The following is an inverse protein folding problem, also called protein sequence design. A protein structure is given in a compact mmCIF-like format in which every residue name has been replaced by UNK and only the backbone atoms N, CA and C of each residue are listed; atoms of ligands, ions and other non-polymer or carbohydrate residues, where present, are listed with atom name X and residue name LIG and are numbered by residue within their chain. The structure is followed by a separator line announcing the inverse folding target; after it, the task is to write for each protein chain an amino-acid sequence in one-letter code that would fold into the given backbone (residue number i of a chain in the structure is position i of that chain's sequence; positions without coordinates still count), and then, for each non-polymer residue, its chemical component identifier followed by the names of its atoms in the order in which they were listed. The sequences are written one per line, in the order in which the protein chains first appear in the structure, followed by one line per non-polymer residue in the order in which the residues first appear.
data_IF_545064798381
#
_entry.id   IF_545064798381
#
_cell.length_a   1.000
_cell.length_b   1.000
_cell.length_c   1.000
_cell.angle_alpha   90.00
_cell.angle_beta   90.00
_cell.angle_gamma   90.00
#
_symmetry.space_group_name_H-M   'P 1'
#
loop_
_entity.id
_entity.type
_entity.pdbx_description
1 polymer ?
#
# COMPACT_ATOMS: atom_id res chain seq x y z
N UNK A 1 -24.37 5.38 23.77
CA UNK A 1 -24.98 4.35 22.71
C UNK A 1 -24.64 4.71 21.24
N UNK A 2 -23.38 4.48 20.35
CA UNK A 2 -22.65 5.17 19.13
C UNK A 2 -23.76 4.34 18.21
N UNK A 3 -24.47 5.09 17.45
CA UNK A 3 -25.42 5.11 16.30
C UNK A 3 -24.73 4.45 15.28
N UNK A 4 -24.93 3.43 14.72
CA UNK A 4 -24.56 2.86 13.54
C UNK A 4 -24.74 3.45 12.27
N UNK A 5 -24.63 4.64 11.59
CA UNK A 5 -25.60 5.21 10.71
C UNK A 5 -25.26 4.25 9.80
N UNK A 6 -26.28 3.69 9.30
CA UNK A 6 -25.87 2.72 8.01
C UNK A 6 -25.84 3.16 7.17
N UNK A 7 -24.71 3.05 6.10
CA UNK A 7 -23.77 3.68 5.44
C UNK A 7 -25.42 3.51 4.15
N UNK A 8 -24.66 4.97 3.45
CA UNK A 8 -25.45 5.52 2.12
C UNK A 8 -24.90 4.96 0.74
N UNK A 9 -26.11 3.69 0.74
CA UNK A 9 -25.78 2.65 -0.11
C UNK A 9 -25.44 3.51 -1.44
N UNK A 10 -26.34 4.91 -2.19
CA UNK A 10 -26.04 5.25 -3.11
C UNK A 10 -25.21 5.44 -3.30
N UNK A 11 -23.97 6.18 -2.35
CA UNK A 11 -23.15 7.26 -2.02
C UNK A 11 -21.93 5.79 -2.12
N UNK A 12 -22.33 4.43 -1.69
CA UNK A 12 -21.25 3.38 -1.66
C UNK A 12 -20.92 3.17 -3.57
N UNK A 13 -22.33 2.75 -3.71
CA UNK A 13 -22.33 2.30 -5.47
C UNK A 13 -21.55 3.24 -6.32
N UNK A 14 -22.12 4.84 -6.04
CA UNK A 14 -21.58 5.97 -6.89
C UNK A 14 -19.61 5.62 -6.78
N UNK A 15 -19.07 5.26 -5.47
CA UNK A 15 -17.65 5.67 -4.80
C UNK A 15 -17.25 4.31 -5.94
N UNK A 16 -17.67 3.14 -6.01
CA UNK A 16 -17.51 2.02 -6.38
C UNK A 16 -17.36 1.86 -7.82
N UNK A 17 -17.88 2.86 -8.65
CA UNK A 17 -17.85 2.73 -10.32
C UNK A 17 -16.95 3.88 -10.13
N UNK A 18 -16.66 5.42 -9.37
CA UNK A 18 -15.78 6.19 -9.79
C UNK A 18 -14.21 5.83 -9.68
N UNK A 19 -14.29 4.53 -8.77
CA UNK A 19 -12.44 3.73 -8.28
C UNK A 19 -12.41 2.91 -9.89
N UNK A 20 -13.82 2.36 -10.12
CA UNK A 20 -13.88 1.26 -11.83
C UNK A 20 -13.06 1.72 -12.31
N UNK A 21 -13.54 3.01 -12.70
CA UNK A 21 -13.12 4.05 -13.70
C UNK A 21 -11.52 4.50 -13.81
N UNK A 22 -11.48 5.31 -12.64
CA UNK A 22 -10.03 5.37 -12.61
C UNK A 22 -9.04 3.95 -12.78
N UNK A 23 -9.87 2.78 -11.72
CA UNK A 23 -8.45 2.10 -12.29
C UNK A 23 -8.06 1.91 -13.73
N UNK A 24 -9.67 1.59 -14.37
CA UNK A 24 -9.40 1.26 -16.00
C UNK A 24 -8.61 2.20 -16.55
N UNK A 25 -8.80 3.79 -16.34
CA UNK A 25 -7.88 4.83 -17.02
C UNK A 25 -6.13 4.74 -16.34
N UNK A 26 -6.17 4.63 -15.47
CA UNK A 26 -4.59 3.81 -14.69
C UNK A 26 -4.05 3.30 -15.66
N UNK A 27 -5.13 1.99 -15.79
CA UNK A 27 -4.10 0.71 -16.20
C UNK A 27 -4.05 0.71 -17.97
N UNK A 28 -4.78 1.94 -18.50
CA UNK A 28 -4.53 2.41 -20.01
C UNK A 28 -3.26 3.01 -19.83
N UNK A 29 -3.36 3.84 -19.05
CA UNK A 29 -1.98 4.62 -18.88
C UNK A 29 -0.67 3.81 -19.01
N UNK A 30 -0.92 2.94 -18.11
CA UNK A 30 0.53 1.66 -17.72
C UNK A 30 0.70 1.83 -19.33
N UNK A 31 -0.50 0.85 -20.22
CA UNK A 31 -0.12 0.14 -21.12
C UNK A 31 0.49 1.04 -22.39
N UNK A 32 -0.08 2.80 -22.27
CA UNK A 32 0.70 3.48 -22.86
C UNK A 32 2.17 3.78 -22.79
N UNK A 33 2.66 3.94 -21.39
CA UNK A 33 3.57 3.90 -20.95
C UNK A 33 4.69 2.73 -21.44
N UNK A 34 3.97 1.36 -21.28
CA UNK A 34 4.97 0.37 -22.30
C UNK A 34 5.08 0.42 -23.01
N UNK A 35 4.25 1.16 -24.45
CA UNK A 35 4.00 1.14 -25.95
C UNK A 35 5.34 2.44 -26.27
N UNK A 36 5.58 3.66 -25.32
CA UNK A 36 6.42 4.52 -25.64
C UNK A 36 7.77 4.48 -25.55
N UNK A 37 8.22 5.47 -26.43
CA UNK A 37 9.70 5.44 -26.67
C UNK A 37 10.26 6.50 -25.34
N UNK A 38 11.53 6.17 -25.07
CA UNK A 38 11.43 6.24 -23.67
C UNK A 38 11.90 7.97 -23.12
N UNK A 39 11.94 9.06 -23.52
CA UNK A 39 11.37 10.36 -23.94
C UNK A 39 10.36 10.85 -23.30
N UNK A 40 9.23 10.28 -23.89
CA UNK A 40 7.78 9.99 -23.52
C UNK A 40 7.31 10.04 -22.26
N UNK A 41 8.23 8.98 -21.55
CA UNK A 41 7.92 7.72 -20.64
C UNK A 41 8.22 8.63 -18.99
N UNK A 42 9.47 9.76 -19.48
CA UNK A 42 9.06 10.80 -17.96
C UNK A 42 8.08 11.94 -18.17
N UNK A 43 7.51 12.37 -18.98
CA UNK A 43 6.39 13.19 -18.55
C UNK A 43 5.18 11.70 -18.32
N UNK A 44 4.97 10.97 -18.82
CA UNK A 44 3.80 10.59 -18.58
C UNK A 44 3.65 9.73 -17.46
N UNK A 45 5.32 9.76 -16.55
CA UNK A 45 5.50 9.39 -15.47
C UNK A 45 4.40 10.23 -13.98
N UNK A 46 4.59 11.40 -14.34
CA UNK A 46 4.02 12.43 -13.16
C UNK A 46 2.14 12.15 -13.49
N UNK A 47 1.71 12.01 -14.46
CA UNK A 47 0.51 12.12 -15.37
C UNK A 47 0.06 10.77 -14.03
N UNK A 48 0.54 9.72 -14.51
CA UNK A 48 0.41 8.14 -13.96
C UNK A 48 0.56 8.20 -12.69
N UNK A 49 1.50 9.09 -11.62
CA UNK A 49 1.43 9.02 -10.37
C UNK A 49 -0.16 9.44 -9.86
N UNK A 50 -0.45 10.99 -10.76
CA UNK A 50 -1.21 11.31 -10.02
C UNK A 50 -2.31 10.35 -10.07
N UNK A 51 -2.86 10.07 -11.58
CA UNK A 51 -3.86 9.22 -11.24
C UNK A 51 -4.26 7.89 -10.75
N UNK A 52 -2.66 7.41 -9.92
CA UNK A 52 -2.56 6.56 -9.03
C UNK A 52 -2.93 6.88 -7.48
N UNK A 53 -2.10 8.13 -7.61
CA UNK A 53 -2.97 9.19 -6.18
C UNK A 53 -4.56 9.28 -6.37
N UNK A 54 -5.34 9.18 -6.99
CA UNK A 54 -7.05 9.12 -7.26
C UNK A 54 -7.11 7.74 -6.53
N UNK A 55 -6.75 6.89 -7.17
CA UNK A 55 -7.41 5.81 -7.23
C UNK A 55 -7.21 5.41 -5.59
N UNK A 56 -5.46 5.71 -5.19
CA UNK A 56 -5.46 5.53 -3.79
C UNK A 56 -6.72 6.05 -2.46
N UNK A 57 -6.62 7.45 -3.13
CA UNK A 57 -7.79 8.67 -2.17
C UNK A 57 -9.24 8.33 -2.43
N UNK A 58 -10.05 7.58 -3.62
CA UNK A 58 -10.86 6.80 -3.52
C UNK A 58 -11.33 5.49 -3.19
N UNK A 59 -10.35 5.17 -2.70
CA UNK A 59 -10.86 3.25 -2.11
C UNK A 59 -9.99 3.99 -0.76
N UNK A 60 -9.27 4.63 0.01
CA UNK A 60 -9.34 5.43 0.89
C UNK A 60 -10.41 5.62 1.56
N UNK A 61 -11.66 6.24 0.87
CA UNK A 61 -12.59 7.17 1.11
C UNK A 61 -13.91 5.82 1.31
N UNK A 62 -13.54 4.73 0.24
CA UNK A 62 -14.80 3.53 0.59
C UNK A 62 -14.38 2.92 1.95
N UNK A 63 -12.92 2.85 1.99
CA UNK A 63 -12.77 1.65 3.58
C UNK A 63 -13.42 2.35 4.65
N UNK A 64 -13.12 3.93 4.91
CA UNK A 64 -13.41 4.64 5.76
C UNK A 64 -15.01 4.38 5.89
N UNK A 65 -15.87 4.76 4.69
CA UNK A 65 -17.24 4.50 5.05
C UNK A 65 -17.80 3.17 5.00
N UNK A 66 -16.87 2.33 5.14
CA UNK A 66 -17.66 0.65 5.43
C UNK A 66 -17.30 -0.11 6.13
N UNK A 67 -16.09 0.44 7.30
CA UNK A 67 -15.35 -0.03 8.05
C UNK A 67 -15.49 1.07 9.51
N UNK A 68 -16.08 0.07 10.15
CA UNK A 68 -16.66 0.83 11.94
C UNK A 68 -15.53 1.63 12.29
N UNK A 69 -15.67 2.53 12.85
CA UNK A 69 -14.94 4.10 13.63
C UNK A 69 -13.98 3.29 14.45
N UNK A 70 -14.48 1.77 15.16
CA UNK A 70 -13.25 1.15 16.02
C UNK A 70 -12.36 0.85 15.11
N UNK A 71 -12.68 0.23 14.44
CA UNK A 71 -11.80 -0.50 13.45
C UNK A 71 -10.68 1.06 12.65
N UNK A 72 -11.42 1.57 12.72
CA UNK A 72 -9.90 3.22 12.49
C UNK A 72 -8.87 2.89 13.16
N UNK A 73 -9.24 3.56 14.77
CA UNK A 73 -8.62 3.42 16.05
C UNK A 73 -7.62 2.64 15.74
N UNK A 74 -8.18 0.68 15.73
CA UNK A 74 -7.51 0.14 16.11
C UNK A 74 -6.34 0.33 14.25
N UNK A 75 -6.51 0.51 13.17
CA UNK A 75 -5.67 0.12 12.35
C UNK A 75 -4.10 1.40 12.12
N UNK A 76 -4.94 2.46 13.21
CA UNK A 76 -3.95 3.66 13.08
C UNK A 76 -3.08 3.55 14.50
N UNK A 77 -3.58 2.59 15.29
CA UNK A 77 -2.69 2.14 16.50
C UNK A 77 -1.86 0.46 15.36
N UNK A 78 -1.99 0.27 14.95
CA UNK A 78 -1.31 -0.80 13.88
C UNK A 78 -0.26 -0.39 12.92
N UNK A 79 -0.41 1.31 12.54
CA UNK A 79 0.48 1.84 11.50
C UNK A 79 1.58 2.11 12.42
N UNK A 80 1.35 2.72 13.93
CA UNK A 80 2.77 2.75 14.79
C UNK A 80 3.40 1.60 14.44
N UNK A 81 3.04 0.22 15.04
CA UNK A 81 3.55 -1.38 14.81
C UNK A 81 4.09 -1.06 13.59
N UNK A 82 3.50 -0.96 12.29
CA UNK A 82 4.33 -0.69 10.88
C UNK A 82 5.77 -0.25 11.25
N UNK A 83 5.51 1.14 11.47
CA UNK A 83 6.55 2.42 11.69
C UNK A 83 7.43 1.97 12.39
N UNK A 84 7.49 1.25 13.32
CA UNK A 84 8.41 0.67 15.15
C UNK A 84 9.56 -0.40 13.67
N UNK A 85 8.37 -1.66 13.25
CA UNK A 85 9.03 -2.91 12.44
C UNK A 85 9.95 -2.05 10.92
N UNK A 86 9.50 -1.12 10.68
CA UNK A 86 10.10 -0.89 9.63
C UNK A 86 11.21 -0.06 9.67
N UNK A 87 11.52 1.06 10.81
CA UNK A 87 12.30 1.58 11.43
C UNK A 87 13.50 0.47 11.99
N UNK A 88 13.28 -0.59 12.74
CA UNK A 88 13.68 -1.72 13.69
C UNK A 88 14.79 -2.81 12.08
N UNK A 89 13.90 -2.75 11.12
CA UNK A 89 13.92 -3.75 9.66
C UNK A 89 15.33 -2.58 8.81
N UNK A 90 15.33 -1.37 8.56
CA UNK A 90 16.11 -0.73 8.81
C UNK A 90 17.40 -0.57 9.08
N UNK A 91 17.34 -0.14 10.66
CA UNK A 91 18.17 0.15 11.22
C UNK A 91 18.91 -1.83 11.71
N UNK A 92 18.55 -2.78 11.66
CA UNK A 92 19.45 -3.90 11.07
C UNK A 92 20.05 -4.23 9.71
N UNK A 93 19.60 -3.65 8.75
CA UNK A 93 20.12 -3.51 7.64
C UNK A 93 19.36 -4.95 6.81
N UNK A 94 18.10 -5.31 7.34
CA UNK A 94 17.35 -6.42 6.50
C UNK A 94 17.48 -6.42 5.20
N UNK A 95 17.09 -4.92 4.48
CA UNK A 95 16.62 -5.11 3.03
C UNK A 95 17.88 -5.58 2.34
N UNK A 96 19.35 -5.34 2.87
CA UNK A 96 21.00 -5.01 2.45
C UNK A 96 21.23 -7.32 2.49
N UNK A 97 20.61 -8.02 3.13
CA UNK A 97 20.49 -8.83 3.02
C UNK A 97 19.99 -10.40 2.46
N UNK A 98 19.00 -9.65 1.59
CA UNK A 98 17.80 -9.84 0.80
C UNK A 98 17.78 -9.60 -0.88
N UNK A 99 18.57 -9.86 -1.73
CA UNK A 99 19.15 -10.21 -3.11
C UNK A 99 17.71 -9.83 -4.02
N UNK A 100 17.93 -8.51 -4.69
CA UNK A 100 16.94 -7.92 -5.42
C UNK A 100 16.63 -9.18 -6.51
N UNK A 101 15.72 -9.78 -6.32
CA UNK A 101 15.09 -10.63 -7.42
C UNK A 101 14.88 -12.12 -7.14
N UNK A 102 15.80 -12.69 -6.09
CA UNK A 102 15.42 -14.01 -5.29
C UNK A 102 14.52 -14.52 -4.95
N UNK A 103 14.41 -15.50 -3.97
CA UNK A 103 13.07 -16.28 -3.75
C UNK A 103 13.01 -15.69 -1.98
N UNK A 104 14.15 -15.10 -1.26
CA UNK A 104 14.11 -14.71 -0.49
C UNK A 104 15.35 -15.07 0.50
N UNK A 105 15.19 -14.88 1.73
CA UNK A 105 16.38 -15.86 2.01
C UNK A 105 16.02 -16.47 3.60
N UNK A 106 16.96 -17.46 4.43
CA UNK A 106 16.29 -17.85 5.35
C UNK A 106 16.12 -17.02 6.70
N UNK A 107 15.57 -17.44 7.51
CA UNK A 107 15.33 -17.05 8.85
C UNK A 107 16.71 -17.14 9.68
N UNK A 108 17.31 -18.07 9.80
CA UNK A 108 18.57 -18.30 10.71
C UNK A 108 19.52 -17.60 9.30
N UNK A 109 19.95 -17.25 8.44
CA UNK A 109 20.78 -16.47 8.14
C UNK A 109 20.44 -15.08 8.09
N UNK A 110 19.44 -14.48 8.42
CA UNK A 110 19.02 -13.46 8.46
C UNK A 110 19.27 -12.86 10.05
N UNK A 111 19.42 -14.06 11.45
CA UNK A 111 19.44 -14.00 12.43
C UNK A 111 20.91 -13.90 12.54
N UNK A 112 21.59 -14.20 11.52
CA UNK A 112 23.12 -14.70 11.58
C UNK A 112 23.48 -13.40 11.36
N UNK A 113 23.04 -12.56 10.29
CA UNK A 113 24.00 -11.71 9.36
C UNK A 113 23.58 -10.09 10.49
N UNK A 114 22.26 -10.40 10.93
CA UNK A 114 21.81 -8.81 12.06
C UNK A 114 22.45 -8.78 13.43
N UNK A 115 22.60 -10.31 13.78
CA UNK A 115 22.88 -10.35 15.16
C UNK A 115 21.62 -10.25 16.14
N UNK A 116 20.07 -10.57 15.33
CA UNK A 116 18.76 -10.10 16.20
C UNK A 116 18.23 -11.66 16.30
N UNK A 117 17.28 -11.80 17.29
CA UNK A 117 17.26 -13.13 17.54
C UNK A 117 15.93 -13.34 16.36
N UNK A 118 15.87 -14.40 15.67
CA UNK A 118 14.55 -14.67 14.91
C UNK A 118 13.06 -14.81 15.08
N UNK A 119 12.77 -14.44 16.74
CA UNK A 119 11.62 -14.38 17.17
C UNK A 119 11.43 -12.53 17.31
N UNK A 120 12.18 -11.69 17.32
CA UNK A 120 12.57 -10.31 16.92
C UNK A 120 11.99 -10.10 15.46
N UNK A 121 12.45 -11.21 14.43
CA UNK A 121 12.35 -10.79 13.00
C UNK A 121 11.32 -11.15 12.64
N UNK A 122 10.90 -12.43 13.33
CA UNK A 122 9.30 -12.66 12.66
C UNK A 122 8.12 -12.28 13.06
N UNK A 123 7.95 -10.92 13.94
CA UNK A 123 7.14 -10.38 14.87
C UNK A 123 6.60 -9.24 14.04
#
# INVERSE_FOLDING_TARGET
MASFDVPDVEGLISLTRLIAKQVDEYADMVRDCQRAPGQVWVQNRQSLREQAELVTRSSAQLQALISEPSQWMAQAAWSYCDSVALSLSLEMGIPTHIEPGEEGTTMDHLAECTGASPALISE
#
